data_IF_220411396732
#
_entry.id   IF_220411396732
#
_cell.length_a   1.000
_cell.length_b   1.000
_cell.length_c   1.000
_cell.angle_alpha   90.00
_cell.angle_beta   90.00
_cell.angle_gamma   90.00
#
_symmetry.space_group_name_H-M   'P 1'
#
loop_
_entity.id
_entity.type
_entity.pdbx_description
1 polymer ?
#
# COMPACT_ATOMS: atom_id res chain seq x y z
N UNK A 1 38.39 -77.50 19.35
CA UNK A 1 37.49 -77.61 17.97
C UNK A 1 36.76 -76.67 17.65
N UNK A 2 36.76 -76.00 16.77
CA UNK A 2 36.26 -74.63 15.54
C UNK A 2 34.59 -75.12 15.72
N UNK A 3 33.45 -74.21 15.99
CA UNK A 3 32.84 -74.03 14.75
C UNK A 3 31.73 -72.85 15.66
N UNK A 4 31.45 -71.83 13.92
CA UNK A 4 30.79 -70.87 13.77
C UNK A 4 29.62 -70.53 13.79
N UNK A 5 29.24 -69.26 14.07
CA UNK A 5 28.12 -68.48 13.85
C UNK A 5 27.33 -68.61 12.52
N UNK A 6 25.83 -68.65 12.28
CA UNK A 6 25.28 -67.90 11.25
C UNK A 6 23.68 -67.47 11.09
N UNK A 7 23.93 -66.16 11.49
CA UNK A 7 22.28 -65.12 11.87
C UNK A 7 21.86 -65.12 10.25
N UNK A 8 20.62 -64.59 10.20
CA UNK A 8 19.40 -64.88 9.21
C UNK A 8 19.00 -63.44 9.12
N UNK A 9 18.34 -63.06 8.21
CA UNK A 9 17.41 -61.79 8.11
C UNK A 9 16.31 -62.17 7.06
N UNK A 10 15.22 -61.58 7.43
CA UNK A 10 13.74 -62.00 7.13
C UNK A 10 12.58 -61.13 5.36
N UNK A 11 11.97 -62.11 4.76
CA UNK A 11 11.58 -61.74 3.90
C UNK A 11 10.24 -60.50 4.46
N UNK A 12 10.28 -59.84 2.86
CA UNK A 12 8.76 -59.02 2.71
C UNK A 12 8.47 -59.24 1.59
N UNK A 13 7.42 -59.50 0.85
CA UNK A 13 6.07 -59.42 -0.04
C UNK A 13 6.07 -58.44 -0.72
N UNK A 14 5.41 -58.77 -2.05
CA UNK A 14 5.18 -58.19 -2.78
C UNK A 14 3.35 -57.87 -2.50
N UNK A 15 2.91 -56.72 -3.72
CA UNK A 15 1.86 -57.12 -3.69
C UNK A 15 1.47 -55.55 -4.58
N UNK A 16 1.36 -55.77 -5.91
CA UNK A 16 0.56 -54.41 -6.55
C UNK A 16 0.87 -53.29 -6.33
N UNK A 17 1.02 -52.23 -7.23
CA UNK A 17 -0.67 -51.48 -8.45
C UNK A 17 0.35 -50.69 -9.17
N UNK A 18 0.01 -51.51 -10.84
CA UNK A 18 -1.40 -50.20 -11.55
C UNK A 18 -0.91 -48.68 -11.71
N UNK A 19 -0.31 -48.52 -12.81
CA UNK A 19 -1.01 -47.03 -13.75
C UNK A 19 0.05 -47.46 -14.44
N UNK A 20 -0.34 -47.77 -15.90
CA UNK A 20 -0.29 -47.37 -17.26
C UNK A 20 -0.75 -46.16 -17.63
N UNK A 21 -0.08 -44.85 -18.29
CA UNK A 21 -0.34 -43.60 -19.16
C UNK A 21 0.79 -43.72 -19.80
N UNK A 22 0.41 -44.21 -21.38
CA UNK A 22 -0.05 -43.38 -22.40
C UNK A 22 1.08 -42.43 -22.84
N UNK A 23 1.60 -42.69 -23.96
CA UNK A 23 2.58 -42.12 -25.40
C UNK A 23 1.80 -40.42 -25.60
N UNK A 24 2.45 -39.95 -25.03
CA UNK A 24 2.55 -38.27 -26.42
C UNK A 24 3.44 -38.03 -26.98
N UNK A 25 4.24 -38.69 -27.79
CA UNK A 25 4.58 -37.43 -29.18
C UNK A 25 3.50 -37.44 -30.11
N UNK A 26 3.68 -35.94 -30.16
CA UNK A 26 2.93 -35.41 -31.28
C UNK A 26 4.07 -33.65 -31.54
N UNK A 27 4.67 -33.25 -32.09
CA UNK A 27 4.24 -32.60 -32.82
C UNK A 27 3.72 -31.13 -32.94
N UNK A 28 4.37 -30.16 -32.35
CA UNK A 28 3.47 -28.81 -32.91
C UNK A 28 3.94 -28.20 -34.37
N UNK A 29 3.20 -28.31 -34.99
CA UNK A 29 3.23 -27.96 -36.43
C UNK A 29 2.51 -26.66 -36.65
N UNK A 30 3.16 -25.45 -36.98
CA UNK A 30 2.61 -24.13 -37.58
C UNK A 30 1.54 -24.28 -37.95
N UNK A 31 0.17 -23.88 -37.75
CA UNK A 31 -0.38 -23.08 -38.79
C UNK A 31 -1.12 -21.78 -38.10
N UNK A 32 -0.75 -20.30 -39.35
CA UNK A 32 -0.99 -19.69 -39.15
C UNK A 32 -2.25 -19.25 -39.57
N UNK A 33 -3.85 -19.40 -39.12
CA UNK A 33 -4.77 -18.23 -39.87
C UNK A 33 -4.77 -16.59 -39.61
N UNK A 34 -5.06 -15.99 -40.40
CA UNK A 34 -5.96 -15.01 -39.97
C UNK A 34 -7.42 -14.51 -40.52
N UNK A 35 -8.02 -14.83 -39.22
CA UNK A 35 -9.55 -14.23 -39.69
C UNK A 35 -9.89 -12.98 -38.75
N UNK A 36 -10.02 -11.75 -39.78
CA UNK A 36 -10.76 -10.84 -39.89
C UNK A 36 -12.06 -10.88 -38.85
N UNK A 37 -11.74 -10.55 -37.47
CA UNK A 37 -13.67 -10.33 -37.65
C UNK A 37 -13.62 -8.64 -38.09
N UNK A 38 -14.69 -8.35 -38.97
CA UNK A 38 -15.06 -7.19 -39.09
C UNK A 38 -16.21 -6.91 -37.91
N UNK A 39 -15.88 -6.01 -37.45
CA UNK A 39 -16.48 -5.33 -36.41
C UNK A 39 -17.80 -4.24 -36.86
N UNK A 40 -18.83 -4.73 -37.50
CA UNK A 40 -19.91 -4.23 -37.57
C UNK A 40 -20.29 -2.88 -37.20
N UNK A 41 -20.39 -1.70 -37.28
CA UNK A 41 -20.62 -0.77 -36.92
C UNK A 41 -21.94 -0.28 -37.08
N UNK A 42 -23.05 -0.93 -35.52
CA UNK A 42 -24.40 -0.83 -35.81
C UNK A 42 -24.98 -0.10 -34.16
N UNK A 43 -24.59 1.42 -34.01
CA UNK A 43 -25.51 2.21 -34.57
C UNK A 43 -27.25 1.80 -33.45
N UNK A 44 -26.80 2.59 -32.43
CA UNK A 44 -28.34 3.36 -31.85
C UNK A 44 -29.09 2.21 -30.60
N UNK A 45 -29.38 2.73 -29.45
CA UNK A 45 -30.70 2.93 -28.78
C UNK A 45 -30.75 1.69 -27.71
N UNK A 46 -30.81 1.80 -26.76
CA UNK A 46 -31.19 1.88 -25.62
C UNK A 46 -30.41 1.87 -23.96
N UNK A 47 -30.21 2.67 -23.65
CA UNK A 47 -30.07 2.64 -22.22
C UNK A 47 -30.88 2.15 -21.33
N UNK A 48 -31.35 1.00 -20.79
CA UNK A 48 -32.00 0.91 -20.05
C UNK A 48 -32.11 1.65 -18.77
N UNK A 49 -33.30 1.91 -18.20
CA UNK A 49 -33.51 3.13 -16.86
C UNK A 49 -32.57 2.27 -15.83
N UNK A 50 -31.89 2.70 -14.91
CA UNK A 50 -31.11 2.55 -13.89
C UNK A 50 -32.42 2.68 -13.05
N UNK A 51 -32.33 1.40 -12.62
CA UNK A 51 -33.56 0.83 -11.51
C UNK A 51 -32.79 1.50 -9.89
N UNK A 52 -33.21 1.88 -9.51
CA UNK A 52 -32.88 2.77 -7.78
C UNK A 52 -32.46 1.64 -7.78
N UNK A 53 -30.61 1.39 -7.30
CA UNK A 53 -30.05 0.48 -6.25
C UNK A 53 -30.39 1.70 -4.79
N UNK A 54 -31.67 1.10 -4.72
CA UNK A 54 -32.06 2.12 -2.74
C UNK A 54 -31.19 1.23 -2.44
N UNK A 55 -30.31 1.45 -2.23
CA UNK A 55 -29.54 1.84 -0.14
C UNK A 55 -29.65 0.70 0.44
N UNK A 56 -29.32 -0.40 0.31
CA UNK A 56 -28.85 -1.30 1.68
C UNK A 56 -28.41 -0.71 2.43
N UNK A 57 -28.54 0.22 3.50
CA UNK A 57 -27.85 1.49 4.16
C UNK A 57 -28.19 0.59 5.74
N UNK A 58 -29.19 0.15 5.60
CA UNK A 58 -29.68 -0.76 6.89
C UNK A 58 -28.94 -1.73 7.88
N UNK A 59 -27.71 -2.04 7.47
CA UNK A 59 -26.42 -2.98 8.17
C UNK A 59 -25.97 -2.30 9.19
N UNK A 60 -25.95 -1.14 9.45
CA UNK A 60 -24.25 -0.59 9.94
C UNK A 60 -24.62 -0.65 11.28
N UNK A 61 -25.74 -0.78 12.10
CA UNK A 61 -26.37 0.03 13.17
C UNK A 61 -26.45 -0.87 14.46
N UNK A 62 -26.44 -2.38 14.31
CA UNK A 62 -26.68 -3.38 15.49
C UNK A 62 -25.56 -3.79 16.21
N UNK A 63 -24.33 -3.72 15.80
CA UNK A 63 -23.35 -4.78 15.87
C UNK A 63 -22.31 -3.61 16.58
N UNK A 64 -22.12 -2.89 17.33
CA UNK A 64 -21.19 -1.85 17.81
C UNK A 64 -21.30 -2.62 19.89
N UNK A 65 -21.67 -3.98 19.65
CA UNK A 65 -21.27 -4.55 21.26
C UNK A 65 -19.77 -4.52 21.05
N UNK A 66 -18.90 -3.91 22.05
CA UNK A 66 -17.88 -4.15 22.79
C UNK A 66 -17.54 -6.25 22.63
N UNK A 67 -17.10 -6.58 21.90
CA UNK A 67 -17.38 -7.65 21.77
C UNK A 67 -16.26 -8.01 22.81
N UNK A 68 -15.87 -8.47 24.17
CA UNK A 68 -15.28 -9.10 24.69
C UNK A 68 -14.45 -10.39 24.28
N UNK A 69 -12.74 -10.45 23.82
CA UNK A 69 -12.11 -10.75 22.63
C UNK A 69 -11.61 -11.79 24.26
N UNK A 70 -11.70 -11.37 25.59
CA UNK A 70 -11.68 -12.55 27.20
C UNK A 70 -12.67 -13.54 27.38
N UNK A 71 -13.68 -13.13 26.83
CA UNK A 71 -15.17 -14.01 27.28
C UNK A 71 -14.55 -15.50 26.88
N UNK A 72 -14.84 -16.22 28.05
CA UNK A 72 -14.74 -18.00 27.79
C UNK A 72 -15.73 -18.84 27.48
N UNK A 73 -16.53 -17.64 26.96
CA UNK A 73 -17.62 -18.55 25.68
C UNK A 73 -17.46 -17.91 24.48
N UNK A 74 -16.03 -17.71 24.28
CA UNK A 74 -16.01 -17.01 22.81
C UNK A 74 -15.25 -18.61 21.93
N UNK A 75 -16.32 -18.68 20.50
CA UNK A 75 -15.78 -19.81 19.80
C UNK A 75 -15.21 -19.72 18.87
N UNK A 76 -14.40 -20.40 18.52
CA UNK A 76 -13.48 -20.32 17.25
C UNK A 76 -13.59 -19.53 16.27
N UNK A 77 -15.00 -20.10 15.45
CA UNK A 77 -16.11 -19.51 14.73
C UNK A 77 -16.16 -17.89 14.34
N UNK A 78 -17.13 -18.02 15.85
CA UNK A 78 -17.06 -16.40 16.35
C UNK A 78 -15.39 -15.42 15.69
N UNK A 79 -14.41 -15.95 16.62
CA UNK A 79 -13.47 -15.08 16.96
C UNK A 79 -13.00 -14.78 15.13
N UNK A 80 -12.64 -15.91 14.84
CA UNK A 80 -13.02 -15.56 12.44
C UNK A 80 -13.80 -14.57 12.26
N UNK A 81 -15.14 -14.57 13.05
CA UNK A 81 -15.77 -13.47 12.29
C UNK A 81 -15.38 -12.23 12.32
N UNK A 82 -14.81 -12.17 13.98
CA UNK A 82 -15.11 -10.99 14.73
C UNK A 82 -13.62 -10.45 13.70
N UNK A 83 -12.48 -11.25 13.48
CA UNK A 83 -11.68 -10.95 12.63
C UNK A 83 -11.62 -10.60 11.17
N UNK A 84 -12.10 -11.13 10.53
CA UNK A 84 -12.84 -10.79 8.77
C UNK A 84 -13.75 -9.44 9.07
N UNK A 85 -14.51 -8.53 10.40
CA UNK A 85 -14.91 -7.79 10.30
C UNK A 85 -13.99 -6.90 10.58
N UNK A 86 -12.85 -6.85 11.68
CA UNK A 86 -12.05 -5.44 12.16
C UNK A 86 -10.82 -5.75 10.90
N UNK A 87 -10.52 -6.50 10.18
CA UNK A 87 -9.77 -6.59 8.87
C UNK A 87 -10.48 -5.75 7.87
N UNK A 88 -11.95 -5.80 7.45
CA UNK A 88 -12.65 -5.12 6.54
C UNK A 88 -12.72 -4.00 7.05
N UNK A 89 -12.78 -3.14 8.55
CA UNK A 89 -13.37 -2.22 9.05
C UNK A 89 -11.71 -1.28 8.79
N UNK A 90 -10.73 -1.83 9.33
CA UNK A 90 -9.27 -1.61 9.11
C UNK A 90 -9.02 -1.04 7.61
N UNK A 91 -9.30 -1.82 6.56
CA UNK A 91 -9.50 -1.73 5.14
C UNK A 91 -9.96 -0.37 4.28
N UNK A 92 -11.49 -0.26 5.33
CA UNK A 92 -12.20 0.94 5.28
C UNK A 92 -11.66 2.14 5.44
N UNK A 93 -10.81 2.01 7.11
CA UNK A 93 -9.62 2.93 7.21
C UNK A 93 -8.87 3.63 6.77
N UNK A 94 -8.10 2.70 5.87
CA UNK A 94 -7.31 2.71 5.13
C UNK A 94 -7.33 3.55 3.81
N UNK A 95 -8.54 2.99 3.28
CA UNK A 95 -9.29 3.57 2.41
C UNK A 95 -10.06 5.17 2.20
N UNK A 96 -10.37 5.73 3.47
CA UNK A 96 -10.39 7.00 3.51
C UNK A 96 -9.51 7.84 3.98
N UNK A 97 -8.38 7.32 4.61
CA UNK A 97 -7.31 7.86 5.11
C UNK A 97 -6.42 8.34 3.42
N UNK A 98 -6.21 7.38 2.36
CA UNK A 98 -6.03 7.39 1.20
C UNK A 98 -6.87 8.71 0.49
N UNK A 99 -7.91 8.52 1.09
CA UNK A 99 -8.85 9.77 -0.17
C UNK A 99 -8.45 10.85 1.18
N UNK A 100 -8.42 11.04 2.11
CA UNK A 100 -8.38 12.46 2.76
C UNK A 100 -6.95 13.00 2.26
N UNK A 101 -5.77 12.40 2.12
CA UNK A 101 -4.47 12.53 1.90
C UNK A 101 -4.82 12.59 0.28
N UNK A 102 -5.01 12.46 -1.00
CA UNK A 102 -4.92 12.98 -1.91
C UNK A 102 -6.37 14.07 -2.08
N UNK A 103 -7.25 14.38 -1.13
CA UNK A 103 -7.74 15.73 -1.45
C UNK A 103 -7.50 16.59 -0.89
N UNK A 104 -6.31 16.63 0.06
CA UNK A 104 -5.29 17.43 1.01
C UNK A 104 -4.34 17.60 -0.08
N UNK A 105 -3.62 16.84 -1.15
CA UNK A 105 -3.15 17.37 -2.00
C UNK A 105 -3.57 18.20 -3.24
N UNK A 106 -4.95 17.50 -3.33
CA UNK A 106 -5.17 18.08 -4.63
C UNK A 106 -5.57 19.89 -4.40
N UNK A 107 -6.07 19.85 -3.05
CA UNK A 107 -6.39 21.35 -2.65
C UNK A 107 -5.11 22.23 -2.21
N UNK A 108 -3.63 21.62 -1.96
CA UNK A 108 -2.98 22.14 -1.91
C UNK A 108 -2.23 22.72 -3.33
N UNK A 109 -2.30 21.70 -4.59
CA UNK A 109 -2.45 21.99 -5.91
C UNK A 109 -3.12 23.52 -6.33
N UNK A 110 -4.16 23.20 -5.95
CA UNK A 110 -5.53 24.78 -5.86
C UNK A 110 -4.89 25.62 -5.32
N UNK A 111 -4.66 25.82 -3.99
CA UNK A 111 -4.09 27.18 -3.67
C UNK A 111 -2.61 27.84 -4.22
N UNK A 112 -1.72 26.64 -4.64
CA UNK A 112 -0.51 27.34 -4.98
C UNK A 112 -0.87 28.08 -6.59
N UNK A 113 -1.96 27.33 -7.47
CA UNK A 113 -2.12 27.79 -8.88
C UNK A 113 -2.72 28.93 -8.75
N UNK A 114 -3.54 29.06 -7.29
CA UNK A 114 -4.34 30.22 -7.31
C UNK A 114 -3.26 31.77 -6.68
N UNK A 115 -2.50 31.11 -5.93
CA UNK A 115 -1.09 31.79 -5.68
C UNK A 115 -0.67 32.42 -6.99
N UNK A 116 -0.04 31.92 -7.40
CA UNK A 116 0.27 31.67 -8.60
C UNK A 116 -0.50 32.60 -9.67
N UNK A 117 -1.22 32.67 -9.79
CA UNK A 117 -2.63 33.86 -10.63
C UNK A 117 -2.50 35.23 -9.84
N UNK A 118 -2.75 34.87 -8.45
CA UNK A 118 -2.37 36.32 -8.10
C UNK A 118 -1.18 37.39 -8.21
N UNK A 119 -0.42 36.42 -8.22
CA UNK A 119 1.23 36.83 -8.15
C UNK A 119 1.47 37.52 -9.92
N UNK A 120 0.89 36.84 -10.99
CA UNK A 120 0.80 36.98 -11.89
C UNK A 120 -0.21 38.40 -12.10
N UNK A 121 -1.46 38.50 -11.43
CA UNK A 121 -1.78 39.84 -11.61
C UNK A 121 -1.59 41.00 -11.33
N UNK A 122 -1.23 40.45 -9.84
CA UNK A 122 0.22 42.11 -9.19
C UNK A 122 1.20 42.00 -10.19
N UNK A 123 2.00 41.50 -10.89
CA UNK A 123 2.91 41.83 -11.40
C UNK A 123 2.04 42.24 -12.94
N UNK A 124 1.45 41.99 -13.36
CA UNK A 124 1.38 42.46 -14.32
C UNK A 124 0.66 44.04 -14.46
N UNK A 125 -0.31 44.35 -13.30
CA UNK A 125 -0.80 45.62 -12.54
C UNK A 125 1.11 46.25 -12.46
N UNK A 126 1.92 45.50 -11.57
CA UNK A 126 3.10 46.78 -11.81
C UNK A 126 3.51 47.14 -12.45
N UNK A 127 3.76 45.88 -13.54
CA UNK A 127 4.65 46.43 -14.89
C UNK A 127 3.66 47.38 -15.50
N UNK A 128 2.11 47.61 -15.83
CA UNK A 128 1.36 48.00 -16.50
C UNK A 128 1.42 49.66 -15.89
N UNK A 129 1.38 50.05 -14.37
CA UNK A 129 1.63 51.09 -13.53
C UNK A 129 3.30 51.42 -14.02
N UNK A 130 3.78 50.31 -14.06
CA UNK A 130 5.50 51.07 -14.88
C UNK A 130 5.51 51.29 -15.70
N UNK A 131 4.80 50.92 -17.01
CA UNK A 131 5.21 51.11 -18.31
C UNK A 131 4.10 51.92 -18.29
N UNK A 132 3.17 52.56 -17.51
CA UNK A 132 2.25 53.79 -17.91
C UNK A 132 3.29 55.12 -17.65
N UNK A 133 3.76 54.71 -15.99
CA UNK A 133 5.23 55.84 -15.62
C UNK A 133 6.53 55.84 -16.72
N UNK A 134 6.71 54.94 -16.89
CA UNK A 134 7.56 54.58 -18.43
C UNK A 134 7.27 55.23 -19.85
N UNK A 135 5.81 55.08 -20.08
CA UNK A 135 5.34 56.13 -21.24
C UNK A 135 5.28 57.52 -20.80
N UNK A 136 5.22 57.87 -19.40
CA UNK A 136 5.01 59.26 -19.47
C UNK A 136 6.44 59.53 -19.35
N UNK A 137 7.74 59.00 -18.81
CA UNK A 137 9.07 59.16 -19.16
C UNK A 137 9.44 58.89 -20.32
N UNK A 138 8.93 58.46 -21.19
CA UNK A 138 9.88 57.36 -22.57
C UNK A 138 8.94 58.40 -23.68
N UNK A 139 7.69 59.23 -23.36
CA UNK A 139 6.87 60.18 -23.93
C UNK A 139 8.17 61.37 -23.77
N UNK A 140 8.66 61.12 -23.14
CA UNK A 140 9.82 61.96 -22.56
C UNK A 140 11.52 61.79 -23.15
N UNK A 141 11.42 60.97 -23.40
CA UNK A 141 12.97 60.32 -23.59
C UNK A 141 12.77 59.69 -25.21
N UNK A 142 12.17 58.81 -25.75
CA UNK A 142 12.24 58.54 -27.55
C UNK A 142 12.44 59.60 -28.26
N UNK A 143 12.11 60.52 -28.00
CA UNK A 143 13.49 61.43 -28.99
C UNK A 143 14.57 60.53 -29.33
N UNK A 144 15.34 59.64 -28.61
CA UNK A 144 16.55 58.72 -28.98
C UNK A 144 16.75 57.57 -29.05
N UNK A 145 16.93 56.81 -30.33
CA UNK A 145 17.51 55.43 -31.06
C UNK A 145 16.73 54.49 -30.93
N UNK A 146 17.22 53.53 -31.70
CA UNK A 146 17.30 51.98 -32.19
C UNK A 146 17.85 51.64 -33.10
N UNK A 147 18.05 49.90 -32.50
CA UNK A 147 18.95 49.29 -33.30
C UNK A 147 19.38 48.11 -32.70
N UNK A 148 18.42 46.73 -32.52
CA UNK A 148 18.73 45.62 -33.41
C UNK A 148 19.43 44.28 -32.76
N UNK A 149 18.97 43.23 -32.63
CA UNK A 149 19.48 41.68 -32.33
C UNK A 149 18.72 40.95 -33.44
N UNK A 150 19.72 39.81 -33.24
CA UNK A 150 19.32 38.33 -34.32
C UNK A 150 20.41 37.45 -34.15
N UNK A 151 19.85 35.90 -34.21
CA UNK A 151 20.55 34.97 -34.47
C UNK A 151 20.84 34.06 -32.74
N UNK A 152 19.36 33.27 -32.83
CA UNK A 152 18.80 32.24 -32.23
C UNK A 152 19.55 30.69 -32.73
N UNK A 153 19.50 29.39 -32.49
CA UNK A 153 18.64 28.35 -32.35
C UNK A 153 19.52 27.66 -33.42
N UNK A 154 20.39 26.85 -33.86
CA UNK A 154 20.68 26.24 -34.57
C UNK A 154 21.03 24.74 -33.81
N UNK A 155 21.90 24.55 -32.83
CA UNK A 155 22.53 23.45 -32.22
C UNK A 155 21.89 22.62 -31.06
N UNK A 156 20.40 22.74 -31.12
CA UNK A 156 19.44 21.91 -30.02
C UNK A 156 18.86 20.67 -30.65
N UNK A 157 19.30 20.39 -31.56
CA UNK A 157 18.38 19.07 -32.68
C UNK A 157 18.76 17.64 -32.77
N UNK A 158 19.96 17.41 -32.40
CA UNK A 158 20.50 16.26 -32.84
C UNK A 158 21.07 15.39 -32.49
N UNK A 159 20.58 14.96 -31.17
CA UNK A 159 21.30 13.52 -30.62
C UNK A 159 20.72 13.09 -29.31
N UNK A 160 19.81 13.35 -29.44
CA UNK A 160 19.02 11.76 -28.48
C UNK A 160 18.46 10.44 -29.05
N UNK A 161 19.44 9.65 -29.43
CA UNK A 161 19.19 8.49 -30.23
C UNK A 161 19.80 7.18 -30.08
N UNK A 162 20.83 7.55 -28.78
CA UNK A 162 21.74 6.27 -28.72
C UNK A 162 21.56 5.32 -27.52
N UNK A 163 20.38 5.62 -26.69
CA UNK A 163 20.42 4.55 -25.53
C UNK A 163 18.97 3.41 -25.32
N UNK A 164 19.37 2.53 -26.62
CA UNK A 164 18.55 1.43 -26.66
C UNK A 164 19.28 0.20 -26.76
N UNK A 165 20.59 -0.04 -26.62
CA UNK A 165 21.28 -1.25 -26.80
C UNK A 165 22.18 -2.32 -25.06
N UNK A 166 21.09 -2.00 -24.34
CA UNK A 166 20.79 -2.43 -23.20
C UNK A 166 20.60 -3.74 -22.73
N UNK A 167 20.02 -5.02 -23.83
CA UNK A 167 19.66 -6.18 -23.40
C UNK A 167 20.11 -7.24 -23.67
N UNK A 168 21.39 -7.92 -24.12
CA UNK A 168 21.48 -9.51 -24.24
C UNK A 168 22.85 -9.65 -23.36
N UNK A 169 22.72 -9.91 -22.36
CA UNK A 169 23.92 -11.05 -21.63
C UNK A 169 23.16 -12.16 -20.37
N UNK A 170 22.66 -12.34 -20.82
CA UNK A 170 21.90 -13.86 -19.58
C UNK A 170 21.27 -14.55 -20.41
N UNK A 171 21.61 -15.60 -20.16
CA UNK A 171 21.33 -17.41 -20.52
C UNK A 171 22.21 -17.95 -21.52
N UNK A 172 23.27 -18.49 -20.74
CA UNK A 172 23.86 -19.95 -20.73
C UNK A 172 24.24 -20.84 -19.66
N UNK A 173 24.25 -21.88 -19.83
CA UNK A 173 25.33 -22.38 -19.15
C UNK A 173 24.38 -22.77 -17.51
N UNK A 174 23.88 -24.25 -17.30
CA UNK A 174 23.93 -25.43 -16.23
C UNK A 174 22.92 -25.95 -16.76
N UNK A 175 23.82 -27.13 -17.26
CA UNK A 175 23.23 -28.49 -17.77
C UNK A 175 24.00 -29.49 -16.70
N UNK A 176 23.58 -30.74 -16.52
CA UNK A 176 24.21 -31.88 -16.62
C UNK A 176 24.04 -32.59 -15.40
N UNK A 177 23.52 -34.00 -15.12
CA UNK A 177 23.72 -34.65 -14.84
C UNK A 177 24.26 -35.46 -13.57
N UNK A 178 23.40 -36.39 -12.54
CA UNK A 178 24.12 -37.56 -12.58
C UNK A 178 23.03 -38.92 -11.75
N UNK A 179 22.17 -39.27 -12.48
CA UNK A 179 21.06 -40.94 -12.21
C UNK A 179 22.86 -41.73 -12.15
N UNK A 180 22.48 -42.55 -11.42
CA UNK A 180 23.19 -44.27 -11.57
C UNK A 180 23.80 -44.13 -10.37
N UNK A 181 23.52 -44.57 -9.14
CA UNK A 181 23.99 -46.14 -8.92
C UNK A 181 22.41 -46.82 -8.16
N UNK A 182 22.92 -47.88 -8.21
CA UNK A 182 23.18 -49.14 -7.57
C UNK A 182 22.59 -49.73 -6.35
N UNK A 183 21.43 -50.11 -7.53
CA UNK A 183 20.26 -51.44 -7.21
C UNK A 183 21.48 -52.77 -7.01
N UNK A 184 21.80 -53.16 -5.34
CA UNK A 184 22.45 -54.49 -5.11
C UNK A 184 21.82 -55.55 -4.28
N UNK A 185 20.57 -55.32 -3.81
CA UNK A 185 20.46 -56.02 -2.50
C UNK A 185 19.52 -56.97 -2.53
N UNK A 186 19.03 -57.71 -3.09
CA UNK A 186 18.00 -58.51 -3.23
C UNK A 186 18.64 -60.21 -3.10
N UNK A 187 19.57 -60.78 -2.64
CA UNK A 187 19.61 -62.53 -3.17
C UNK A 187 19.83 -63.24 -1.64
N UNK A 188 20.00 -62.79 -0.68
CA UNK A 188 19.91 -63.48 0.70
C UNK A 188 18.77 -64.03 1.38
N UNK A 189 17.67 -64.19 0.90
CA UNK A 189 16.05 -64.58 1.74
C UNK A 189 15.75 -65.68 1.84
N UNK A 190 16.26 -66.89 0.81
CA UNK A 190 15.42 -67.94 0.57
C UNK A 190 15.64 -68.87 2.00
N UNK A 191 16.53 -69.38 2.70
CA UNK A 191 17.15 -70.38 3.16
C UNK A 191 16.44 -70.66 5.20
N UNK A 192 15.51 -69.80 5.28
CA UNK A 192 15.04 -70.16 6.98
C UNK A 192 14.06 -71.01 7.49
N UNK A 193 13.53 -71.78 6.18
CA UNK A 193 12.32 -71.93 6.38
C UNK A 193 11.70 -73.12 6.91
N UNK A 194 12.19 -74.29 7.49
CA UNK A 194 12.05 -75.88 7.93
C UNK A 194 12.50 -75.61 9.00
N UNK A 195 13.32 -74.72 9.73
CA UNK A 195 13.55 -75.35 11.45
C UNK A 195 12.32 -74.79 12.55
N UNK A 196 10.83 -74.85 12.27
CA UNK A 196 9.75 -74.00 12.74
C UNK A 196 8.60 -74.51 13.03
N UNK A 197 8.15 -75.87 13.20
CA UNK A 197 7.33 -76.27 13.21
C UNK A 197 7.25 -77.20 14.54
N UNK A 198 7.76 -77.61 15.29
CA UNK A 198 8.12 -77.94 16.70
C UNK A 198 7.64 -77.06 17.83
N UNK A 199 8.55 -76.03 17.71
CA UNK A 199 8.64 -74.78 18.66
C UNK A 199 7.19 -74.18 18.60
N UNK A 200 6.23 -74.42 17.60
CA UNK A 200 4.74 -74.27 17.18
C UNK A 200 4.39 -74.83 18.19
N UNK A 201 4.02 -75.60 18.71
CA UNK A 201 2.57 -75.93 20.11
C UNK A 201 3.24 -75.59 21.44
N UNK A 202 4.21 -75.34 21.72
CA UNK A 202 4.91 -74.77 23.32
C UNK A 202 4.48 -73.14 23.05
N UNK A 203 5.01 -72.73 21.66
CA UNK A 203 4.75 -71.49 21.65
C UNK A 203 2.95 -71.05 21.55
N UNK A 204 2.37 -72.05 21.46
CA UNK A 204 0.47 -71.51 21.19
C UNK A 204 0.19 -71.85 22.56
N UNK A 205 0.75 -72.06 23.83
CA UNK A 205 -0.20 -71.78 24.73
C UNK A 205 0.87 -70.68 25.94
N UNK A 206 1.77 -70.44 25.11
CA UNK A 206 2.60 -69.23 25.50
C UNK A 206 1.89 -68.06 25.08
N UNK A 207 1.56 -68.09 23.63
CA UNK A 207 0.84 -67.40 23.14
C UNK A 207 -0.21 -66.89 23.21
N UNK A 208 -0.62 -67.84 24.07
CA UNK A 208 -2.90 -67.74 24.70
C UNK A 208 -2.42 -66.61 25.54
N UNK A 209 -1.86 -66.92 26.97
CA UNK A 209 -1.47 -66.12 27.82
C UNK A 209 -0.80 -64.69 27.66
N UNK A 210 0.23 -64.75 26.51
CA UNK A 210 0.55 -63.71 25.85
C UNK A 210 -0.49 -62.86 25.24
N UNK A 211 -1.42 -63.69 24.24
CA UNK A 211 -2.59 -63.21 23.86
C UNK A 211 -3.78 -62.02 24.37
N UNK A 212 -3.74 -63.05 26.00
CA UNK A 212 -4.72 -62.08 27.26
C UNK A 212 -4.48 -61.01 27.98
N UNK A 213 -3.04 -60.58 28.17
CA UNK A 213 -1.97 -59.78 28.48
C UNK A 213 -2.47 -59.00 27.57
N UNK A 214 -1.35 -59.08 26.06
CA UNK A 214 -1.49 -58.00 24.74
C UNK A 214 -2.99 -57.87 24.97
N UNK A 215 -4.14 -58.32 24.83
CA UNK A 215 -4.99 -57.81 24.55
C UNK A 215 -5.49 -56.73 25.83
N UNK A 216 -5.21 -56.83 27.40
CA UNK A 216 -5.23 -55.67 28.12
C UNK A 216 -4.76 -54.64 27.90
N UNK A 217 -3.12 -55.22 27.85
CA UNK A 217 -2.05 -54.11 26.78
C UNK A 217 -2.86 -52.83 25.84
N UNK A 218 -3.69 -53.62 24.99
CA UNK A 218 -4.08 -53.05 23.85
C UNK A 218 -4.85 -51.99 24.19
N UNK A 219 -5.65 -52.70 25.14
CA UNK A 219 -7.32 -52.14 25.52
C UNK A 219 -6.79 -50.10 25.79
N UNK A 220 -5.81 -50.53 27.53
CA UNK A 220 -5.07 -49.54 27.59
C UNK A 220 -4.36 -48.93 26.46
N UNK A 221 -3.86 -49.52 25.79
CA UNK A 221 -3.14 -48.36 24.73
C UNK A 221 -4.34 -47.52 24.03
N UNK A 222 -5.24 -48.23 23.64
CA UNK A 222 -6.43 -47.42 22.53
C UNK A 222 -7.12 -46.01 23.80
N UNK A 223 -7.41 -46.79 24.64
CA UNK A 223 -7.76 -45.79 26.10
C UNK A 223 -6.93 -44.88 26.21
N UNK A 224 -5.45 -44.66 26.29
CA UNK A 224 -4.65 -43.70 26.20
C UNK A 224 -4.46 -42.92 24.55
N UNK A 225 -4.60 -43.75 23.57
CA UNK A 225 -4.72 -43.19 22.43
C UNK A 225 -5.65 -42.13 21.91
N UNK A 226 -6.87 -42.86 22.88
CA UNK A 226 -8.34 -41.65 22.62
C UNK A 226 -7.96 -40.80 23.74
N UNK A 227 -7.47 -40.83 24.77
CA UNK A 227 -7.37 -39.37 25.70
C UNK A 227 -6.71 -38.50 24.75
N UNK A 228 -4.73 -39.26 24.20
CA UNK A 228 -4.09 -38.10 23.63
C UNK A 228 -4.75 -37.74 22.32
N UNK A 229 -5.88 -38.19 21.76
CA UNK A 229 -6.02 -37.77 20.28
C UNK A 229 -7.06 -36.29 20.64
N UNK A 230 -8.00 -36.55 21.78
CA UNK A 230 -9.12 -35.62 22.51
C UNK A 230 -7.84 -34.32 22.86
N UNK A 231 -7.15 -34.35 23.63
CA UNK A 231 -6.40 -33.51 24.17
C UNK A 231 -5.53 -33.09 23.40
N UNK A 232 -4.93 -33.54 22.40
CA UNK A 232 -4.36 -32.93 20.67
C UNK A 232 -5.15 -32.10 19.83
N UNK A 233 -6.67 -32.54 20.00
CA UNK A 233 -7.58 -31.46 19.47
C UNK A 233 -7.58 -30.58 20.06
N UNK A 234 -7.82 -30.52 21.65
CA UNK A 234 -8.36 -29.40 22.68
C UNK A 234 -6.44 -28.53 22.06
N UNK A 235 -5.57 -28.63 22.37
CA UNK A 235 -4.37 -28.14 22.18
C UNK A 235 -4.68 -26.79 20.57
N UNK A 236 -4.86 -28.03 19.71
CA UNK A 236 -4.85 -27.61 18.73
C UNK A 236 -5.78 -26.39 18.11
N UNK A 237 -7.18 -26.78 18.35
CA UNK A 237 -8.23 -25.92 18.89
C UNK A 237 -7.67 -24.16 19.76
N UNK A 238 -7.33 -24.90 20.59
CA UNK A 238 -6.99 -23.76 21.74
C UNK A 238 -5.67 -22.67 20.60
N UNK A 239 -4.63 -23.31 20.25
CA UNK A 239 -3.64 -22.50 19.51
C UNK A 239 -4.16 -21.97 18.05
N UNK A 240 -5.36 -22.30 17.56
CA UNK A 240 -5.79 -21.33 16.63
C UNK A 240 -6.76 -20.39 17.33
N UNK A 241 -7.76 -20.67 18.20
CA UNK A 241 -8.07 -19.58 18.98
C UNK A 241 -6.89 -18.53 19.26
N UNK A 242 -5.71 -18.73 20.04
CA UNK A 242 -5.27 -17.79 20.57
C UNK A 242 -4.22 -17.01 19.22
N UNK A 243 -4.10 -17.78 17.85
CA UNK A 243 -4.03 -16.69 17.04
C UNK A 243 -5.38 -16.01 16.40
N UNK A 244 -6.27 -16.07 16.55
CA UNK A 244 -7.21 -15.38 15.49
C UNK A 244 -7.32 -14.23 16.78
N UNK A 245 -7.09 -14.42 18.22
CA UNK A 245 -6.90 -13.19 19.39
C UNK A 245 -5.73 -12.31 18.58
N UNK A 246 -4.90 -13.01 18.67
CA UNK A 246 -3.48 -12.16 18.34
C UNK A 246 -3.70 -11.59 16.70
N UNK A 247 -4.46 -12.27 15.79
CA UNK A 247 -4.75 -11.02 14.92
C UNK A 247 -5.64 -10.05 14.79
N UNK A 248 -6.46 -10.46 15.75
CA UNK A 248 -7.84 -9.58 16.37
C UNK A 248 -6.72 -8.32 16.69
N UNK A 249 -6.62 -8.50 17.79
CA UNK A 249 -5.58 -7.35 18.74
C UNK A 249 -4.02 -6.48 17.49
N UNK A 250 -3.86 -7.07 16.99
CA UNK A 250 -2.72 -6.41 15.77
C UNK A 250 -3.90 -5.75 14.65
N UNK A 251 -4.73 -5.52 14.32
CA UNK A 251 -6.03 -5.15 13.28
C UNK A 251 -6.65 -4.09 14.26
N UNK A 252 -6.71 -4.16 15.53
CA UNK A 252 -7.48 -3.11 16.91
C UNK A 252 -6.67 -1.92 16.86
N UNK A 253 -5.17 -2.57 17.36
CA UNK A 253 -3.99 -1.60 17.11
C UNK A 253 -3.98 -0.54 15.76
N UNK A 254 -3.69 -1.34 14.57
CA UNK A 254 -4.08 -0.81 13.48
C UNK A 254 -5.09 0.13 13.09
N UNK A 255 -6.28 -0.40 13.51
CA UNK A 255 -7.29 1.00 13.31
C UNK A 255 -7.26 1.68 14.18
N UNK A 256 -7.02 1.91 15.68
CA UNK A 256 -6.59 3.29 16.65
C UNK A 256 -5.31 4.00 15.77
N UNK A 257 -4.54 3.28 15.06
CA UNK A 257 -3.59 4.22 14.17
C UNK A 257 -4.08 5.00 13.38
N UNK A 258 -4.70 4.52 12.66
CA UNK A 258 -5.44 4.74 10.94
C UNK A 258 -6.53 6.06 11.72
N UNK A 259 -7.26 5.92 12.58
CA UNK A 259 -8.17 6.96 13.44
C UNK A 259 -7.46 8.27 13.77
N UNK A 260 -6.41 8.12 14.67
CA UNK A 260 -5.39 9.00 14.92
C UNK A 260 -5.52 9.53 13.36
N UNK A 261 -4.48 8.79 12.58
CA UNK A 261 -3.72 9.42 11.94
C UNK A 261 -4.96 10.06 10.35
N UNK A 262 -6.53 9.77 10.44
CA UNK A 262 -7.82 9.94 9.80
C UNK A 262 -7.54 11.24 10.34
N UNK A 263 -7.72 11.47 11.80
CA UNK A 263 -8.32 12.41 12.59
C UNK A 263 -7.54 13.74 12.08
N UNK A 264 -5.95 13.63 12.55
CA UNK A 264 -5.14 14.36 11.81
C UNK A 264 -4.96 15.25 10.42
N UNK A 265 -5.32 13.86 9.70
CA UNK A 265 -5.70 14.56 8.34
C UNK A 265 -7.10 15.57 8.09
N UNK A 266 -7.70 15.36 8.62
CA UNK A 266 -9.14 16.10 8.85
C UNK A 266 -8.94 17.41 9.19
N UNK A 267 -8.21 17.50 10.52
CA UNK A 267 -7.77 18.79 11.00
C UNK A 267 -6.90 19.64 9.93
N UNK A 268 -5.59 18.57 9.22
CA UNK A 268 -5.01 19.11 8.14
C UNK A 268 -6.14 20.13 6.91
N UNK A 269 -7.03 19.36 6.23
CA UNK A 269 -7.62 19.61 5.77
C UNK A 269 -8.53 20.68 5.88
N UNK A 270 -8.86 21.09 6.88
CA UNK A 270 -9.85 21.72 7.21
C UNK A 270 -9.09 23.52 7.71
N UNK A 271 -7.67 23.07 7.83
CA UNK A 271 -6.75 23.95 7.87
C UNK A 271 -6.45 24.73 5.63
N UNK A 272 -5.73 23.58 5.37
CA UNK A 272 -6.20 23.61 3.88
C UNK A 272 -7.01 24.58 3.68
N UNK A 273 -8.87 24.06 3.34
CA UNK A 273 -9.68 24.64 3.28
C UNK A 273 -9.33 26.05 3.69
N UNK A 274 -9.28 26.57 4.87
CA UNK A 274 -9.33 27.88 5.58
C UNK A 274 -7.88 28.71 4.58
N UNK A 275 -7.07 28.24 4.31
CA UNK A 275 -5.83 28.25 3.33
C UNK A 275 -6.30 28.85 1.70
N UNK A 276 -7.05 28.02 1.62
CA UNK A 276 -7.73 27.80 -0.07
C UNK A 276 -8.50 29.26 -0.07
N UNK A 277 -9.33 28.83 1.32
CA UNK A 277 -10.51 30.60 1.20
C UNK A 277 -9.59 31.59 1.28
N UNK A 278 -8.71 31.77 1.83
CA UNK A 278 -7.88 32.93 2.34
C UNK A 278 -6.71 33.50 0.39
N UNK A 279 -6.73 32.53 0.02
CA UNK A 279 -5.81 32.87 -1.35
C UNK A 279 -6.92 32.93 -2.62
N UNK A 280 -8.04 32.44 -2.65
CA UNK A 280 -8.90 33.09 -3.50
C UNK A 280 -9.43 34.06 -2.85
N UNK A 281 -9.87 34.86 -1.77
CA UNK A 281 -9.74 36.11 -1.18
C UNK A 281 -8.57 37.29 -1.87
N UNK A 282 -7.59 36.73 -1.49
CA UNK A 282 -6.50 37.63 -1.86
C UNK A 282 -6.41 37.64 -3.71
N UNK A 283 -7.12 36.69 -4.36
CA UNK A 283 -7.28 36.58 -5.95
C UNK A 283 -8.42 37.66 -6.62
N UNK A 284 -9.33 37.78 -5.68
CA UNK A 284 -10.61 38.63 -5.76
C UNK A 284 -10.23 39.70 -5.55
N UNK A 285 -9.38 39.63 -4.48
CA UNK A 285 -8.93 41.68 -3.70
C UNK A 285 -7.93 41.81 -5.18
N UNK A 286 -7.08 41.11 -5.70
CA UNK A 286 -6.44 41.78 -6.83
C UNK A 286 -6.97 41.62 -7.80
N UNK A 287 -7.95 40.89 -8.12
CA UNK A 287 -8.48 41.16 -9.67
C UNK A 287 -9.65 42.75 -9.58
N UNK A 288 -9.74 42.76 -7.96
CA UNK A 288 -10.84 44.27 -8.03
C UNK A 288 -9.65 45.45 -8.23
N UNK A 289 -8.65 45.09 -7.47
CA UNK A 289 -7.56 46.21 -7.63
C UNK A 289 -7.22 46.35 -8.70
N UNK A 290 -7.32 44.87 -9.74
CA UNK A 290 -6.48 45.13 -10.94
C UNK A 290 -7.54 45.76 -12.20
N UNK A 291 -9.09 45.99 -11.71
CA UNK A 291 -10.03 46.58 -12.53
C UNK A 291 -9.93 48.35 -12.24
N UNK A 292 -9.41 48.55 -10.95
CA UNK A 292 -9.68 50.41 -10.80
C UNK A 292 -8.81 50.97 -12.11
N UNK A 293 -9.53 51.69 -12.84
CA UNK A 293 -8.85 52.42 -14.13
C UNK A 293 -7.65 53.15 -13.54
N UNK A 294 -6.53 52.65 -14.69
CA UNK A 294 -4.89 53.63 -14.17
C UNK A 294 -4.95 55.30 -14.34
N UNK A 295 -5.89 55.57 -14.88
CA UNK A 295 -5.54 56.98 -14.03
C UNK A 295 -5.96 57.44 -12.92
N UNK A 296 -6.67 56.86 -12.07
CA UNK A 296 -7.17 56.75 -10.81
C UNK A 296 -5.89 56.27 -9.80
N UNK A 297 -5.71 55.45 -10.63
CA UNK A 297 -4.49 54.75 -9.49
C UNK A 297 -3.44 55.37 -9.58
N UNK A 298 -2.66 55.96 -10.24
CA UNK A 298 -1.77 56.64 -10.45
C UNK A 298 -1.87 58.22 -9.81
N UNK A 299 -2.88 58.94 -9.69
CA UNK A 299 -3.33 60.33 -9.50
C UNK A 299 -3.49 60.38 -8.37
N UNK A 300 -3.24 59.14 -7.21
CA UNK A 300 -4.16 59.26 -5.86
C UNK A 300 -2.14 59.45 -5.02
N UNK A 301 -1.52 58.68 -5.74
CA UNK A 301 0.41 58.56 -5.15
C UNK A 301 0.79 59.87 -5.07
N UNK A 302 0.41 60.80 -6.27
CA UNK A 302 1.18 62.43 -6.43
C UNK A 302 0.54 63.33 -5.79
N UNK A 303 -0.38 62.93 -5.41
CA UNK A 303 -1.51 64.16 -4.09
C UNK A 303 -0.60 64.24 -3.18
N UNK A 304 0.00 63.18 -2.50
CA UNK A 304 0.52 63.04 -1.07
C UNK A 304 2.12 63.91 -0.85
N UNK A 305 2.63 64.12 -2.09
CA UNK A 305 4.25 64.09 -2.84
C UNK A 305 3.50 66.29 -2.46
N UNK A 306 2.74 66.64 -3.27
CA UNK A 306 2.82 68.39 -3.35
C UNK A 306 2.35 68.94 -2.76
N UNK A 307 1.44 68.64 -1.23
CA UNK A 307 1.29 69.36 0.05
C UNK A 307 2.44 69.25 1.22
N UNK A 308 3.44 69.06 0.95
CA UNK A 308 4.65 69.21 2.18
C UNK A 308 5.46 70.03 1.90
N UNK A 309 5.88 70.99 1.36
CA UNK A 309 6.57 72.03 0.87
C UNK A 309 6.36 73.33 1.74
N UNK A 310 4.63 73.68 2.19
CA UNK A 310 4.95 74.70 3.09
C UNK A 310 4.44 74.71 4.51
N UNK A 311 5.45 74.83 5.30
CA UNK A 311 5.40 75.88 6.67
C UNK A 311 6.27 74.68 7.62
N UNK A 312 7.85 74.66 7.89
CA UNK A 312 8.39 74.84 9.08
C UNK A 312 9.45 75.60 9.19
N UNK A 313 9.15 76.67 8.73
CA UNK A 313 10.32 77.92 9.52
C UNK A 313 9.88 78.08 11.03
N UNK A 314 10.67 78.37 12.11
CA UNK A 314 10.43 78.78 13.14
C UNK A 314 9.41 77.97 14.33
N UNK A 315 10.32 77.42 15.07
CA UNK A 315 10.71 77.38 16.66
C UNK A 315 11.49 77.31 17.07
N UNK A 316 12.59 77.14 18.08
CA UNK A 316 13.94 76.63 18.61
C UNK A 316 12.72 76.78 19.89
N UNK A 317 13.19 75.37 20.82
CA UNK A 317 12.28 75.14 21.83
C UNK A 317 13.00 74.04 22.24
N UNK A 318 14.48 74.16 23.04
CA UNK A 318 15.20 73.86 24.42
C UNK A 318 14.28 72.74 25.01
N UNK A 319 14.74 71.18 25.13
CA UNK A 319 14.80 71.04 26.85
C UNK A 319 15.36 69.52 26.78
N UNK A 320 16.33 69.67 27.47
CA UNK A 320 17.17 68.61 28.19
C UNK A 320 16.27 67.77 29.22
N UNK A 321 16.53 66.69 28.90
CA UNK A 321 16.39 65.43 30.26
C UNK A 321 16.17 64.04 29.96
N UNK A 322 17.51 63.49 29.90
CA UNK A 322 18.02 62.92 30.69
C UNK A 322 16.87 61.39 30.80
N UNK A 323 17.98 60.20 30.90
CA UNK A 323 18.03 58.80 32.27
C UNK A 323 16.84 57.98 31.29
N UNK A 324 17.09 56.70 31.33
CA UNK A 324 17.29 55.44 32.02
C UNK A 324 16.40 54.42 31.31
N UNK A 325 18.05 53.07 31.01
CA UNK A 325 17.66 51.84 30.88
C UNK A 325 16.31 51.39 31.52
N UNK A 326 15.97 49.69 30.51
CA UNK A 326 16.57 48.49 31.06
C UNK A 326 16.28 47.37 30.12
N UNK A 327 16.95 46.79 29.58
CA UNK A 327 16.95 45.38 30.18
C UNK A 327 15.77 44.44 30.39
N UNK A 328 15.16 43.42 29.59
CA UNK A 328 14.81 41.85 30.09
C UNK A 328 14.46 41.33 28.58
N UNK A 329 15.44 40.22 28.33
CA UNK A 329 15.82 38.66 29.08
C UNK A 329 14.41 37.93 29.65
N UNK A 330 13.45 37.17 28.86
CA UNK A 330 13.49 35.89 29.02
C UNK A 330 13.16 34.58 28.20
N UNK A 331 13.76 33.69 27.98
CA UNK A 331 13.57 32.04 27.76
C UNK A 331 12.22 32.02 28.28
N UNK A 332 11.46 30.66 27.19
CA UNK A 332 11.29 29.64 27.94
C UNK A 332 10.57 29.27 26.89
#
# INVERSE_FOLDING_TARGET
MEKQQSKLPPIKNQYSSNNGHESASSQLQQDVHPNGVEYDVQLVGSIPPSSGKQSNQNYLDENQKEVDLESPDLTYNQAKKIRTQVERDVELLRNRVRMLQLEEERALKKINETKKKTSQILDLKKKNDEKFQKQLVEQQQNLGSLKTNQSTNYEKRQKQLIDIKQKQLQMYESKKQDAEQLKQNIRQQQQIKNKLEYDQVMQNQERKNQLKAEKQHAQYKINDYLVTKHERAREETSKKMESEKMQIKNYELEAQQLELYEADLLRKLQETQQKEKNAFNMLESAMIDAAIPKKMRVGANQSLYSQGSGRSQMREGSHQTSVRSSTTKRQR
#
